data_IF_086594360917
#
_entry.id   IF_086594360917
#
_cell.length_a   1.000
_cell.length_b   1.000
_cell.length_c   1.000
_cell.angle_alpha   90.00
_cell.angle_beta   90.00
_cell.angle_gamma   90.00
#
_symmetry.space_group_name_H-M   'P 1'
#
loop_
_entity.id
_entity.type
_entity.pdbx_description
1 polymer ?
#
# COMPACT_ATOMS: atom_id res chain seq x y z
N UNK A 1 2.35 -20.13 -13.84
CA UNK A 1 3.24 -19.02 -14.07
C UNK A 1 4.00 -19.23 -15.59
N UNK A 2 4.76 -19.71 -16.41
CA UNK A 2 4.87 -19.61 -17.62
C UNK A 2 3.95 -19.77 -19.03
N UNK A 3 2.81 -20.43 -18.69
CA UNK A 3 1.78 -20.44 -19.30
C UNK A 3 0.41 -19.23 -19.02
N UNK A 4 0.70 -18.54 -18.15
CA UNK A 4 0.23 -17.34 -18.46
C UNK A 4 1.48 -15.69 -17.78
N UNK A 5 2.12 -15.59 -17.79
CA UNK A 5 3.42 -14.92 -18.13
C UNK A 5 3.95 -14.64 -19.52
N UNK A 6 3.12 -13.43 -20.42
CA UNK A 6 3.48 -13.72 -21.93
C UNK A 6 5.08 -12.28 -22.17
N UNK A 7 4.82 -11.64 -21.09
CA UNK A 7 6.21 -10.84 -20.96
C UNK A 7 7.33 -11.16 -20.03
N UNK A 8 8.29 -11.00 -19.65
CA UNK A 8 9.20 -11.33 -19.10
C UNK A 8 10.61 -9.73 -18.88
N UNK A 9 11.62 -10.01 -18.28
CA UNK A 9 12.69 -8.97 -18.04
C UNK A 9 13.75 -9.93 -18.26
N UNK A 10 14.54 -9.47 -19.08
CA UNK A 10 15.71 -10.20 -19.37
C UNK A 10 17.08 -8.90 -18.34
N UNK A 11 17.95 -9.78 -17.39
CA UNK A 11 19.06 -8.85 -16.81
C UNK A 11 20.25 -8.81 -17.75
N UNK A 12 20.62 -7.95 -17.68
CA UNK A 12 22.05 -7.85 -18.59
C UNK A 12 23.15 -7.67 -17.61
N UNK A 13 24.24 -8.47 -17.98
CA UNK A 13 25.69 -8.16 -17.53
C UNK A 13 26.18 -6.97 -17.29
N UNK A 14 26.48 -6.42 -16.04
CA UNK A 14 26.88 -4.88 -15.89
C UNK A 14 28.16 -4.91 -15.45
N UNK A 15 29.03 -4.18 -16.56
CA UNK A 15 30.26 -4.09 -16.22
C UNK A 15 30.95 -2.88 -15.24
N UNK A 16 29.40 -2.11 -15.13
CA UNK A 16 30.08 -0.74 -14.74
C UNK A 16 28.71 -0.52 -13.67
N UNK A 17 29.21 1.03 -12.39
CA UNK A 17 27.60 1.01 -11.96
C UNK A 17 26.88 1.72 -12.61
N UNK A 18 27.13 2.55 -13.45
CA UNK A 18 26.51 3.13 -14.37
C UNK A 18 25.27 2.11 -15.09
N UNK A 19 26.25 1.24 -15.35
CA UNK A 19 25.09 0.30 -16.18
C UNK A 19 24.18 -0.39 -14.97
N UNK A 20 24.32 -0.73 -13.89
CA UNK A 20 23.70 -1.30 -13.22
C UNK A 20 22.60 -0.14 -12.65
N UNK A 21 23.03 0.92 -12.41
CA UNK A 21 22.15 1.94 -12.35
C UNK A 21 20.67 1.87 -13.28
N UNK A 22 21.31 1.90 -14.82
CA UNK A 22 20.18 2.10 -15.77
C UNK A 22 19.23 0.53 -15.57
N UNK A 23 19.81 -0.66 -14.76
CA UNK A 23 18.73 -2.02 -14.62
C UNK A 23 18.07 -1.61 -13.36
N UNK A 24 18.81 -0.95 -12.54
CA UNK A 24 17.56 -0.56 -10.89
C UNK A 24 16.38 0.38 -11.61
N UNK A 25 16.84 1.80 -12.79
CA UNK A 25 16.09 2.71 -12.99
C UNK A 25 14.53 1.94 -13.54
N UNK A 26 14.84 0.69 -13.80
CA UNK A 26 13.58 0.12 -14.21
C UNK A 26 12.65 -1.10 -12.67
N UNK A 27 13.63 -1.52 -12.51
CA UNK A 27 13.34 -2.49 -11.50
C UNK A 27 13.02 -2.20 -10.21
N UNK A 28 13.74 -0.81 -9.72
CA UNK A 28 13.39 -0.39 -7.86
C UNK A 28 13.32 0.10 -8.36
N UNK A 29 11.81 0.59 -7.32
CA UNK A 29 11.21 1.53 -6.33
C UNK A 29 11.99 2.34 -5.71
N UNK A 30 12.17 1.59 -5.12
CA UNK A 30 13.58 2.31 -3.62
C UNK A 30 14.56 3.19 -3.68
N UNK A 31 15.46 2.58 -4.40
CA UNK A 31 16.93 3.23 -4.74
C UNK A 31 16.78 3.61 -5.99
N UNK A 32 15.86 3.71 -7.38
CA UNK A 32 15.94 4.15 -8.44
C UNK A 32 14.55 4.08 -8.81
N UNK A 33 13.81 4.90 -9.89
CA UNK A 33 12.44 5.08 -10.58
C UNK A 33 11.64 3.70 -10.24
N UNK A 34 12.31 2.67 -10.81
CA UNK A 34 11.07 1.46 -10.63
C UNK A 34 10.26 1.62 -11.43
N UNK A 35 10.42 2.21 -12.98
CA UNK A 35 9.56 2.40 -13.77
C UNK A 35 8.49 1.08 -13.97
N UNK A 36 9.56 0.09 -14.66
CA UNK A 36 8.65 -0.98 -14.55
C UNK A 36 7.69 -1.58 -13.73
N UNK A 37 7.89 -1.24 -12.63
CA UNK A 37 7.22 -1.96 -11.18
C UNK A 37 6.03 -1.57 -11.21
N UNK A 38 6.27 0.63 -11.34
CA UNK A 38 5.52 0.98 -11.22
C UNK A 38 4.01 0.82 -12.34
N UNK A 39 4.54 0.36 -13.62
CA UNK A 39 3.69 0.24 -14.64
C UNK A 39 3.11 -1.03 -14.58
N UNK A 40 3.77 -2.21 -13.99
CA UNK A 40 3.02 -3.38 -14.19
C UNK A 40 2.32 -4.07 -12.57
N UNK A 41 2.53 -3.17 -11.44
CA UNK A 41 1.74 -3.20 -10.20
C UNK A 41 0.96 -2.15 -9.15
N UNK A 42 1.26 -0.72 -10.23
CA UNK A 42 0.91 0.12 -9.61
C UNK A 42 1.42 0.53 -7.88
N UNK A 43 1.66 1.95 -7.48
CA UNK A 43 2.42 1.95 -6.71
C UNK A 43 1.93 3.71 -5.82
N UNK A 44 0.90 3.61 -5.14
CA UNK A 44 0.66 4.52 -4.45
C UNK A 44 1.24 4.95 -3.52
N UNK A 45 1.37 4.07 -2.49
CA UNK A 45 2.66 4.99 -1.23
C UNK A 45 3.42 4.27 -1.13
N UNK A 46 4.54 4.16 -2.47
CA UNK A 46 5.73 3.14 -2.45
C UNK A 46 6.67 3.05 -1.07
N UNK A 47 6.48 3.87 -0.44
CA UNK A 47 7.24 4.04 1.29
C UNK A 47 6.77 4.23 2.40
N UNK A 48 5.23 3.98 2.49
CA UNK A 48 4.42 3.88 3.45
C UNK A 48 4.64 2.48 4.13
N UNK A 49 4.52 1.66 3.27
CA UNK A 49 4.88 0.12 3.03
C UNK A 49 4.84 -0.40 1.63
N UNK A 50 5.70 -1.11 1.34
CA UNK A 50 5.46 -2.05 -0.42
C UNK A 50 4.10 -2.83 -0.28
N UNK A 51 3.72 -2.35 -0.82
CA UNK A 51 2.39 -3.32 -1.18
C UNK A 51 2.85 -4.43 -1.97
N UNK A 52 2.37 -5.85 -1.24
CA UNK A 52 2.93 -7.13 -2.39
C UNK A 52 1.43 -7.46 -3.65
N UNK A 53 0.66 -6.55 -3.52
CA UNK A 53 -0.38 -7.05 -4.07
C UNK A 53 -0.68 -5.98 -5.04
N UNK A 54 -0.53 -6.03 -5.95
CA UNK A 54 -0.88 -5.60 -7.52
C UNK A 54 -2.04 -4.26 -7.68
N UNK A 55 -2.03 -3.28 -7.62
CA UNK A 55 -2.76 -2.15 -7.29
C UNK A 55 -3.32 -1.83 -8.60
N UNK A 56 -2.97 -2.58 -10.24
CA UNK A 56 -3.24 -2.84 -11.20
C UNK A 56 -4.76 -3.63 -12.08
N UNK A 57 -5.00 -4.04 -10.71
CA UNK A 57 -6.39 -4.92 -11.12
C UNK A 57 -6.06 -6.66 -11.21
N UNK A 58 -4.61 -6.80 -11.36
CA UNK A 58 -4.20 -8.14 -11.80
C UNK A 58 -3.58 -8.34 -12.87
N UNK A 59 -3.87 -7.73 -13.74
CA UNK A 59 -3.54 -7.47 -15.10
C UNK A 59 -2.60 -8.29 -15.61
N UNK A 60 -1.50 -7.76 -15.35
CA UNK A 60 -0.12 -8.31 -16.03
C UNK A 60 0.64 -9.63 -15.14
N UNK A 61 -0.58 -10.27 -14.01
CA UNK A 61 0.52 -10.84 -13.45
C UNK A 61 1.87 -10.74 -12.71
N UNK A 62 2.60 -11.78 -12.39
CA UNK A 62 3.80 -11.23 -11.84
C UNK A 62 5.07 -11.28 -13.07
N UNK A 63 5.52 -10.37 -13.59
CA UNK A 63 6.63 -10.38 -14.89
C UNK A 63 8.02 -11.01 -14.14
N UNK A 64 8.38 -12.12 -14.70
CA UNK A 64 9.90 -13.05 -14.64
C UNK A 64 10.73 -11.95 -14.98
N UNK A 65 11.78 -12.28 -13.57
CA UNK A 65 13.46 -11.66 -14.11
C UNK A 65 14.30 -13.13 -14.83
N UNK A 66 14.26 -12.81 -15.60
CA UNK A 66 15.17 -13.77 -16.22
C UNK A 66 16.98 -13.00 -16.40
N UNK A 67 17.82 -13.96 -15.77
CA UNK A 67 18.95 -14.27 -15.54
C UNK A 67 19.66 -14.05 -16.87
N UNK A 68 21.11 -13.50 -17.40
CA UNK A 68 21.64 -12.87 -18.27
C UNK A 68 21.56 -13.76 -19.22
N UNK A 69 21.99 -15.12 -18.93
CA UNK A 69 22.46 -15.96 -19.73
C UNK A 69 21.64 -17.30 -19.69
N UNK A 70 20.05 -16.85 -19.95
CA UNK A 70 18.93 -17.32 -19.80
C UNK A 70 18.79 -18.29 -21.26
N UNK A 71 18.94 -19.23 -21.70
CA UNK A 71 19.19 -20.24 -22.73
C UNK A 71 17.52 -19.59 -24.11
N UNK A 72 18.12 -19.34 -25.28
CA UNK A 72 17.18 -18.91 -26.54
C UNK A 72 15.60 -19.70 -26.60
N UNK A 73 16.05 -21.17 -25.74
CA UNK A 73 14.49 -21.77 -25.71
C UNK A 73 13.45 -21.42 -24.69
N UNK A 74 14.07 -20.93 -23.30
CA UNK A 74 13.67 -20.72 -22.11
C UNK A 74 12.90 -19.15 -22.95
N UNK A 75 13.65 -17.89 -22.91
CA UNK A 75 13.30 -17.03 -23.96
C UNK A 75 11.68 -16.95 -24.83
N UNK A 76 12.30 -17.86 -25.66
CA UNK A 76 11.15 -18.12 -27.13
C UNK A 76 9.68 -18.15 -25.96
N UNK A 77 9.76 -18.90 -25.20
CA UNK A 77 8.53 -19.22 -24.57
C UNK A 77 7.57 -17.78 -23.89
N UNK A 78 8.14 -16.80 -23.96
CA UNK A 78 7.70 -15.62 -23.55
C UNK A 78 7.17 -14.52 -25.32
N UNK A 79 5.90 -14.20 -25.36
CA UNK A 79 6.02 -13.21 -26.25
C UNK A 79 6.50 -11.76 -26.54
N UNK A 80 7.37 -11.12 -24.95
CA UNK A 80 8.11 -10.13 -25.45
C UNK A 80 9.14 -10.34 -24.44
N UNK A 81 10.16 -10.06 -24.58
CA UNK A 81 11.55 -9.59 -23.27
C UNK A 81 11.82 -8.27 -23.41
N UNK A 82 11.51 -7.87 -22.07
CA UNK A 82 11.90 -6.33 -22.13
C UNK A 82 13.44 -6.53 -21.45
N UNK A 83 14.08 -5.55 -22.37
CA UNK A 83 15.54 -5.25 -22.31
C UNK A 83 15.63 -3.87 -21.01
N UNK A 84 17.16 -4.10 -20.43
CA UNK A 84 16.80 -2.89 -19.42
C UNK A 84 17.07 -1.53 -19.85
N UNK A 85 16.60 -0.71 -20.02
CA UNK A 85 16.04 0.82 -20.32
C UNK A 85 15.63 0.75 -21.32
N UNK A 86 15.03 0.07 -21.90
CA UNK A 86 13.84 0.13 -23.13
C UNK A 86 12.47 1.25 -23.01
N UNK A 87 12.04 1.34 -21.81
CA UNK A 87 11.25 2.48 -21.63
C UNK A 87 11.90 3.64 -20.62
N UNK A 88 11.27 4.98 -20.70
CA UNK A 88 12.03 5.60 -20.46
C UNK A 88 11.04 6.41 -19.00
N UNK A 89 10.01 5.53 -18.93
CA UNK A 89 8.83 6.07 -17.75
C UNK A 89 7.63 5.10 -17.74
N UNK A 90 7.02 5.34 -16.54
CA UNK A 90 5.92 4.21 -16.60
C UNK A 90 4.48 3.81 -17.57
N UNK A 91 4.63 4.90 -17.92
CA UNK A 91 3.45 4.87 -18.88
C UNK A 91 3.86 4.50 -20.38
N UNK A 92 5.32 4.37 -20.26
CA UNK A 92 6.10 4.12 -22.10
C UNK A 92 5.86 2.29 -22.09
N UNK A 93 6.29 1.75 -20.16
CA UNK A 93 5.98 0.52 -20.24
C UNK A 93 4.59 -0.06 -19.91
N UNK A 94 3.63 0.58 -19.58
CA UNK A 94 2.30 0.12 -19.06
C UNK A 94 1.78 0.08 -20.92
N UNK A 95 2.09 1.24 -21.94
CA UNK A 95 1.62 1.02 -23.14
C UNK A 95 2.35 -0.84 -23.89
N UNK A 96 3.83 -1.13 -23.03
CA UNK A 96 4.56 -1.92 -24.33
C UNK A 96 4.13 -3.08 -23.55
N UNK A 97 3.04 -3.64 -21.82
CA UNK A 97 2.65 -4.12 -21.47
C UNK A 97 1.02 -4.63 -22.28
N UNK A 98 0.45 -3.76 -22.32
CA UNK A 98 -1.10 -3.47 -23.05
C UNK A 98 -1.03 -3.86 -24.33
N UNK A 99 -0.02 -3.96 -25.36
CA UNK A 99 -0.06 -5.17 -26.49
C UNK A 99 0.14 -6.41 -26.27
N UNK A 100 0.41 -6.55 -25.19
CA UNK A 100 0.72 -8.29 -24.81
C UNK A 100 -0.33 -8.67 -23.70
N UNK A 101 -0.73 -8.23 -22.74
CA UNK A 101 -2.28 -8.72 -22.03
C UNK A 101 -3.46 -7.93 -22.48
N UNK A 102 -3.72 -8.39 -22.53
CA UNK A 102 -5.87 -7.82 -22.88
C UNK A 102 -6.05 -7.59 -21.40
N UNK A 103 -7.31 -6.52 -21.40
CA UNK A 103 -7.78 -5.76 -20.48
C UNK A 103 -8.60 -7.73 -20.11
N UNK A 104 -8.80 -7.17 -19.10
CA UNK A 104 -9.90 -8.61 -18.09
C UNK A 104 -10.87 -7.90 -17.93
N UNK A 105 -12.03 -8.86 -18.16
CA UNK A 105 -13.26 -8.26 -16.91
C UNK A 105 -12.83 -7.03 -16.06
N UNK A 106 -11.95 -7.00 -15.14
CA UNK A 106 -12.07 -5.88 -13.92
C UNK A 106 -10.87 -5.04 -14.65
N UNK A 107 -10.73 -5.29 -15.56
CA UNK A 107 -9.74 -4.03 -16.04
C UNK A 107 -10.26 -3.47 -17.32
N UNK A 108 -11.40 -3.74 -17.87
CA UNK A 108 -12.06 -3.35 -19.57
C UNK A 108 -12.08 -1.80 -19.26
N UNK A 109 -12.26 -1.05 -18.16
CA UNK A 109 -12.66 0.12 -18.09
C UNK A 109 -11.05 1.00 -17.28
N UNK A 110 -10.16 1.13 -18.43
CA UNK A 110 -8.98 1.82 -18.07
C UNK A 110 -9.29 3.39 -17.26
N UNK A 111 -10.39 3.78 -17.44
CA UNK A 111 -10.38 4.70 -16.29
C UNK A 111 -11.51 4.32 -15.05
N UNK A 112 -11.46 3.29 -14.73
CA UNK A 112 -11.60 2.86 -13.47
C UNK A 112 -10.49 2.55 -12.92
N UNK A 113 -9.87 3.75 -11.52
CA UNK A 113 -9.43 3.70 -10.76
C UNK A 113 -9.23 3.04 -9.49
N UNK A 114 -8.32 1.99 -8.77
CA UNK A 114 -9.18 1.76 -7.42
C UNK A 114 -9.89 0.50 -7.56
N UNK A 115 -9.27 -0.80 -8.59
CA UNK A 115 -10.31 -1.82 -8.94
C UNK A 115 -9.22 -2.97 -8.22
N UNK A 116 -9.42 -3.98 -7.22
CA UNK A 116 -9.18 -4.92 -6.09
C UNK A 116 -8.16 -5.73 -7.77
N UNK A 117 -6.99 -5.99 -7.07
CA UNK A 117 -6.36 -7.37 -7.53
C UNK A 117 -6.95 -8.47 -7.69
N UNK A 118 -7.30 -9.00 -8.95
CA UNK A 118 -8.28 -10.30 -9.30
C UNK A 118 -7.23 -11.31 -10.17
N UNK A 119 -6.74 -12.40 -10.18
CA UNK A 119 -5.69 -13.42 -10.23
C UNK A 119 -6.44 -14.76 -10.84
N UNK A 120 -6.37 -15.15 -12.50
CA UNK A 120 -6.65 -16.37 -11.91
C UNK A 120 -5.81 -17.19 -12.58
N UNK A 121 -5.80 -17.86 -11.58
CA UNK A 121 -4.31 -19.41 -11.45
C UNK A 121 -4.58 -20.73 -11.35
N UNK A 122 -5.16 -21.10 -12.64
CA UNK A 122 -5.58 -22.08 -13.21
C UNK A 122 -6.92 -22.60 -12.75
N UNK A 123 -7.64 -23.22 -12.10
CA UNK A 123 -8.76 -23.52 -11.46
C UNK A 123 -9.12 -22.34 -10.33
N UNK A 124 -8.37 -22.04 -10.02
CA UNK A 124 -8.35 -21.04 -8.69
C UNK A 124 -8.57 -19.61 -8.99
N UNK A 125 -9.35 -18.70 -8.65
CA UNK A 125 -9.26 -17.88 -8.89
C UNK A 125 -9.69 -16.73 -7.54
N UNK A 126 -8.49 -15.46 -7.30
CA UNK A 126 -8.36 -15.09 -6.39
C UNK A 126 -8.44 -13.55 -6.81
N UNK A 127 -10.08 -12.87 -5.61
CA UNK A 127 -9.93 -11.27 -5.45
C UNK A 127 -9.44 -11.09 -4.31
N UNK A 128 -8.42 -9.96 -4.17
CA UNK A 128 -7.71 -9.65 -3.17
C UNK A 128 -7.12 -7.77 -3.52
N UNK A 129 -7.78 -7.10 -1.96
CA UNK A 129 -7.74 -5.77 -1.90
C UNK A 129 -6.46 -4.99 -2.09
N UNK A 130 -5.45 -4.59 -2.13
CA UNK A 130 -4.35 -4.30 -3.61
C UNK A 130 -3.98 -3.12 -1.92
N UNK A 131 -4.80 -2.17 -1.05
CA UNK A 131 -4.53 -1.78 0.19
C UNK A 131 -4.26 -2.13 1.24
N UNK A 132 -3.25 -3.40 1.16
CA UNK A 132 -2.60 -3.75 2.45
C UNK A 132 -2.55 -3.40 3.94
N UNK A 133 -2.41 -1.55 3.88
CA UNK A 133 -2.11 -1.19 5.37
C UNK A 133 -3.85 -0.04 5.48
N UNK A 134 -4.48 -0.04 4.59
CA UNK A 134 -5.31 0.84 4.60
C UNK A 134 -7.04 0.08 4.44
N UNK A 135 -8.15 1.28 5.06
CA UNK A 135 -9.36 0.61 5.03
C UNK A 135 -9.61 1.47 2.99
N UNK A 136 -9.57 1.10 2.31
CA UNK A 136 -10.10 1.49 1.31
C UNK A 136 -10.62 0.18 0.40
N UNK A 137 -11.99 0.30 0.38
CA UNK A 137 -13.18 -0.41 -0.54
C UNK A 137 -12.73 -0.51 -1.90
N UNK A 138 -12.49 -1.48 -2.43
CA UNK A 138 -11.97 -1.66 -4.16
C UNK A 138 -13.01 -2.32 -4.77
N UNK A 139 -13.40 -1.77 -5.58
CA UNK A 139 -14.75 -2.61 -6.53
C UNK A 139 -13.56 -3.78 -7.68
N UNK A 140 -14.44 -5.24 -7.34
CA UNK A 140 -14.07 -6.11 -8.49
C UNK A 140 -15.47 -6.27 -9.44
N UNK A 141 -14.60 -6.98 -10.57
CA UNK A 141 -15.56 -8.04 -11.44
C UNK A 141 -14.61 -9.22 -11.60
N UNK A 142 -15.53 -10.12 -11.53
CA UNK A 142 -15.01 -11.04 -12.14
C UNK A 142 -16.09 -12.39 -12.69
N UNK A 143 -15.78 -13.14 -13.89
CA UNK A 143 -16.43 -14.16 -14.38
C UNK A 143 -16.36 -15.63 -13.83
N UNK A 144 -17.42 -15.86 -12.99
CA UNK A 144 -17.45 -17.28 -12.51
C UNK A 144 -18.22 -18.01 -13.18
N UNK A 145 -18.03 -19.21 -12.49
CA UNK A 145 -19.17 -20.85 -12.73
C UNK A 145 -20.65 -20.16 -12.38
N UNK A 146 -21.48 -20.37 -12.97
CA UNK A 146 -23.23 -19.95 -12.64
C UNK A 146 -23.38 -20.23 -11.62
N UNK A 147 -23.77 -19.41 -10.90
CA UNK A 147 -24.35 -19.96 -9.68
C UNK A 147 -25.35 -20.73 -9.13
N UNK A 148 -26.13 -21.02 -8.14
CA UNK A 148 -27.42 -21.54 -8.29
C UNK A 148 -28.43 -20.80 -7.52
N UNK A 149 -29.58 -20.15 -7.43
CA UNK A 149 -30.58 -19.09 -7.21
C UNK A 149 -31.65 -19.75 -7.12
N UNK A 150 -32.18 -19.02 -6.11
CA UNK A 150 -34.07 -20.05 -6.06
C UNK A 150 -34.31 -20.79 -5.17
N UNK A 151 -33.13 -20.80 -4.17
CA UNK A 151 -33.23 -22.11 -3.12
C UNK A 151 -33.78 -21.87 -2.28
N UNK A 152 -34.68 -23.40 -2.15
CA UNK A 152 -35.78 -23.30 -1.29
C UNK A 152 -35.75 -24.65 -0.42
N UNK A 153 -36.09 -24.14 0.93
CA UNK A 153 -36.02 -25.91 1.97
C UNK A 153 -37.11 -26.00 2.59
N UNK A 154 -37.33 -27.26 2.87
CA UNK A 154 -38.89 -27.95 3.36
C UNK A 154 -38.70 -29.40 4.36
N UNK A 155 -39.04 -29.05 5.12
CA UNK A 155 -38.77 -29.94 6.46
C UNK A 155 -39.82 -31.00 5.99
N UNK A 156 -40.20 -32.05 5.66
CA UNK A 156 -40.89 -33.38 5.48
C UNK A 156 -40.76 -34.51 6.30
N UNK A 157 -41.69 -35.29 6.86
CA UNK A 157 -40.98 -36.62 7.55
C UNK A 157 -40.19 -37.76 7.03
N UNK A 158 -39.40 -37.16 6.13
CA UNK A 158 -38.53 -38.24 5.04
C UNK A 158 -37.31 -37.30 5.32
N UNK A 159 -37.27 -36.39 6.21
CA UNK A 159 -36.16 -35.49 6.59
C UNK A 159 -35.87 -34.03 5.52
N UNK A 160 -34.99 -33.61 5.34
CA UNK A 160 -35.00 -31.92 4.73
C UNK A 160 -34.90 -32.19 3.19
N UNK A 161 -36.05 -31.23 2.24
CA UNK A 161 -35.64 -31.37 1.06
C UNK A 161 -35.33 -29.93 0.59
N UNK A 162 -34.63 -30.15 -0.60
CA UNK A 162 -34.14 -28.64 -0.73
C UNK A 162 -34.31 -28.87 -2.46
N UNK A 163 -34.57 -27.68 -2.84
CA UNK A 163 -35.13 -27.41 -4.20
C UNK A 163 -34.46 -26.08 -4.96
N UNK A 164 -34.24 -25.92 -5.96
CA UNK A 164 -33.51 -24.60 -6.56
C UNK A 164 -34.03 -24.63 -8.22
N UNK A 165 -33.40 -23.68 -8.47
CA UNK A 165 -33.73 -23.35 -9.81
C UNK A 165 -32.92 -24.33 -10.88
N UNK A 166 -33.39 -24.66 -11.96
CA UNK A 166 -32.54 -25.60 -12.92
C UNK A 166 -31.83 -25.08 -13.40
N UNK A 167 -30.11 -25.51 -13.49
CA UNK A 167 -29.09 -24.91 -14.74
C UNK A 167 -28.97 -26.07 -15.53
N UNK A 168 -29.51 -26.04 -16.69
CA UNK A 168 -29.33 -26.97 -18.03
C UNK A 168 -27.67 -27.24 -18.35
N UNK A 169 -26.96 -26.29 -17.86
CA UNK A 169 -25.80 -26.55 -18.37
C UNK A 169 -24.65 -27.01 -17.30
N UNK A 170 -25.65 -27.26 -16.04
CA UNK A 170 -24.90 -27.86 -14.80
C UNK A 170 -24.53 -29.63 -15.06
N UNK A 171 -23.85 -30.17 -14.40
CA UNK A 171 -23.24 -31.52 -14.80
C UNK A 171 -23.72 -32.30 -13.72
N UNK A 172 -23.48 -31.51 -12.20
CA UNK A 172 -23.76 -31.90 -11.38
C UNK A 172 -23.66 -30.91 -10.11
N UNK A 173 -24.62 -30.75 -8.86
CA UNK A 173 -24.45 -30.57 -8.22
C UNK A 173 -23.87 -31.07 -6.56
N UNK A 174 -23.52 -29.67 -5.85
CA UNK A 174 -23.28 -30.21 -4.63
C UNK A 174 -23.71 -29.31 -3.42
N UNK A 175 -24.18 -30.51 -2.37
CA UNK A 175 -24.86 -29.63 -1.25
C UNK A 175 -23.74 -29.32 0.01
N UNK A 176 -24.14 -28.54 0.43
CA UNK A 176 -22.83 -27.73 1.72
C UNK A 176 -23.76 -27.58 2.87
N UNK A 177 -23.20 -27.80 4.08
CA UNK A 177 -23.72 -27.21 5.69
C UNK A 177 -23.01 -26.14 5.82
N UNK A 178 -23.08 -24.93 6.18
CA UNK A 178 -22.48 -24.16 7.42
C UNK A 178 -22.15 -24.86 8.44
N UNK A 179 -20.89 -24.92 8.97
CA UNK A 179 -20.45 -24.94 10.03
C UNK A 179 -20.86 -23.60 10.68
N UNK A 180 -21.48 -23.99 11.49
CA UNK A 180 -21.48 -22.65 13.10
C UNK A 180 -20.47 -22.22 13.63
N UNK A 181 -20.59 -20.80 14.08
CA UNK A 181 -19.78 -19.97 14.66
C UNK A 181 -18.29 -19.36 13.97
N UNK A 182 -18.45 -19.50 12.59
CA UNK A 182 -17.31 -18.64 11.67
C UNK A 182 -17.93 -17.27 11.51
N UNK A 183 -17.04 -16.41 11.81
CA UNK A 183 -17.61 -14.63 12.65
C UNK A 183 -17.36 -14.10 11.12
N UNK A 184 -15.97 -14.02 10.46
CA UNK A 184 -15.50 -13.39 8.87
C UNK A 184 -16.26 -14.26 7.53
N UNK A 185 -15.94 -15.01 7.56
CA UNK A 185 -16.77 -15.94 6.35
C UNK A 185 -17.28 -17.24 6.68
N UNK A 186 -18.81 -17.37 5.62
CA UNK A 186 -19.28 -18.97 5.92
C UNK A 186 -18.42 -19.79 5.38
N UNK A 187 -18.04 -20.83 6.72
CA UNK A 187 -17.12 -22.02 6.47
C UNK A 187 -18.46 -23.47 5.98
N UNK A 188 -18.12 -24.22 5.37
CA UNK A 188 -18.64 -25.00 4.64
C UNK A 188 -18.15 -26.35 4.53
N UNK A 189 -19.37 -27.26 5.46
CA UNK A 189 -18.92 -28.77 5.26
C UNK A 189 -19.86 -29.25 4.12
N UNK A 190 -18.97 -30.57 3.20
CA UNK A 190 -19.73 -31.21 1.94
C UNK A 190 -20.59 -32.05 3.27
N UNK A 191 -22.24 -32.27 2.72
CA UNK A 191 -22.86 -32.66 2.67
C UNK A 191 -23.29 -34.30 1.91
N UNK A 192 -23.47 -33.86 0.75
CA UNK A 192 -23.83 -34.66 -0.35
C UNK A 192 -23.26 -33.95 -2.00
N UNK A 193 -22.40 -34.90 -2.74
CA UNK A 193 -22.18 -34.56 -3.96
C UNK A 193 -22.53 -34.72 -5.18
N UNK A 194 -22.76 -35.13 -6.41
CA UNK A 194 -23.01 -35.74 -7.99
C UNK A 194 -24.74 -35.25 -7.77
N UNK A 195 -25.16 -34.07 -7.19
CA UNK A 195 -26.32 -34.42 -7.53
C UNK A 195 -26.77 -34.08 -9.02
N UNK A 196 -27.94 -34.80 -9.98
CA UNK A 196 -27.75 -34.73 -11.06
C UNK A 196 -29.43 -34.00 -11.60
N UNK A 197 -30.29 -33.43 -10.41
CA UNK A 197 -31.44 -32.57 -10.27
C UNK A 197 -31.18 -31.54 -9.64
N UNK A 198 -32.40 -30.72 -9.71
CA UNK A 198 -32.66 -29.69 -9.06
C UNK A 198 -33.37 -29.58 -7.84
N UNK A 199 -33.02 -30.82 -6.93
CA UNK A 199 -33.53 -31.25 -5.96
C UNK A 199 -33.02 -32.22 -4.90
N UNK A 200 -33.40 -32.65 -3.76
CA UNK A 200 -32.45 -33.07 -3.17
C UNK A 200 -32.96 -33.55 -1.45
N UNK A 201 -32.81 -34.64 -1.25
CA UNK A 201 -33.21 -34.92 0.32
C UNK A 201 -32.54 -35.55 1.27
N UNK A 202 -32.66 -34.95 2.31
CA UNK A 202 -31.15 -35.25 3.48
C UNK A 202 -32.09 -35.65 4.41
N UNK A 203 -31.86 -37.09 4.74
CA UNK A 203 -32.30 -38.14 5.68
C UNK A 203 -31.96 -37.45 7.15
N UNK A 204 -33.20 -37.85 7.83
CA UNK A 204 -32.45 -37.47 9.27
C UNK A 204 -31.94 -36.02 9.37
N UNK A 205 -32.27 -35.09 8.56
CA UNK A 205 -31.85 -33.47 8.77
C UNK A 205 -33.26 -33.07 8.99
N UNK A 206 -33.06 -32.15 10.01
CA UNK A 206 -34.61 -31.22 10.40
C UNK A 206 -34.27 -29.95 10.44
N UNK A 207 -32.88 -29.27 10.94
CA UNK A 207 -32.35 -28.12 10.83
C UNK A 207 -30.65 -28.12 10.58
N UNK A 208 -30.74 -26.59 9.93
CA UNK A 208 -29.31 -25.83 9.58
C UNK A 208 -29.33 -25.05 8.63
N UNK A 209 -28.09 -24.76 8.07
CA UNK A 209 -28.21 -23.74 7.18
C UNK A 209 -27.70 -24.37 5.95
N UNK A 210 -27.91 -24.07 4.42
CA UNK A 210 -27.47 -24.79 3.73
C UNK A 210 -27.14 -24.06 2.54
N UNK A 211 -26.42 -24.43 1.66
CA UNK A 211 -26.06 -23.96 0.35
C UNK A 211 -25.44 -25.11 -0.82
N UNK A 212 -26.02 -24.34 -2.01
CA UNK A 212 -25.67 -25.15 -3.14
C UNK A 212 -25.18 -25.18 -4.44
N UNK A 213 -23.96 -25.60 -4.61
CA UNK A 213 -23.09 -25.05 -5.83
C UNK A 213 -23.07 -25.51 -7.30
N UNK A 214 -22.95 -25.46 -7.71
CA UNK A 214 -23.16 -26.18 -9.51
C UNK A 214 -21.65 -25.98 -9.85
N UNK A 215 -21.46 -27.71 -10.57
CA UNK A 215 -20.45 -28.28 -11.23
C UNK A 215 -21.04 -27.82 -12.97
N UNK A 216 -20.34 -26.39 -13.48
CA UNK A 216 -20.92 -26.24 -15.14
C UNK A 216 -19.97 -25.46 -15.48
N UNK A 217 -19.89 -25.39 -17.06
CA UNK A 217 -18.97 -24.78 -17.52
C UNK A 217 -19.29 -23.11 -17.83
N UNK A 218 -20.80 -22.67 -17.73
CA UNK A 218 -21.64 -21.88 -17.93
C UNK A 218 -21.15 -20.51 -16.65
N UNK A 219 -20.49 -19.45 -17.33
CA UNK A 219 -20.28 -18.57 -16.49
C UNK A 219 -21.21 -17.44 -16.44
N UNK A 220 -21.24 -16.36 -15.18
CA UNK A 220 -21.70 -15.60 -14.92
C UNK A 220 -21.02 -14.47 -14.25
N UNK A 221 -21.15 -12.92 -14.98
CA UNK A 221 -19.87 -12.40 -14.01
C UNK A 221 -20.56 -11.57 -12.43
N UNK A 222 -19.87 -11.91 -12.04
CA UNK A 222 -20.06 -11.61 -10.33
C UNK A 222 -19.03 -9.63 -10.27
N UNK A 223 -19.68 -9.10 -9.94
CA UNK A 223 -19.53 -7.65 -9.18
C UNK A 223 -19.64 -7.81 -7.95
N UNK A 224 -18.81 -7.12 -7.23
CA UNK A 224 -18.30 -6.67 -5.50
C UNK A 224 -17.64 -5.96 -5.11
N UNK A 225 -17.28 -5.82 -3.62
CA UNK A 225 -16.36 -4.66 -3.02
C UNK A 225 -15.44 -5.47 -2.41
N UNK A 226 -13.85 -5.51 -2.01
CA UNK A 226 -13.34 -5.79 -1.01
C UNK A 226 -12.68 -4.95 0.19
N UNK A 227 -12.74 -4.99 0.71
CA UNK A 227 -11.92 -3.82 1.86
C UNK A 227 -10.77 -4.38 2.42
N UNK A 228 -10.24 -3.69 3.61
CA UNK A 228 -9.12 -3.67 4.09
C UNK A 228 -9.06 -5.21 4.71
N UNK A 229 -7.77 -6.26 4.60
CA UNK A 229 -7.79 -7.64 4.80
C UNK A 229 -8.43 -8.55 3.70
N UNK A 230 -9.91 -8.26 3.58
CA UNK A 230 -10.54 -9.17 2.22
C UNK A 230 -10.01 -9.91 1.42
N UNK A 231 -10.07 -11.13 1.68
CA UNK A 231 -9.76 -11.88 0.23
C UNK A 231 -10.76 -13.10 -0.40
N UNK A 232 -11.44 -12.88 -1.50
CA UNK A 232 -12.29 -14.29 -1.84
C UNK A 232 -11.48 -14.40 -2.78
N UNK A 233 -11.83 -16.48 -2.46
CA UNK A 233 -11.28 -17.40 -3.47
C UNK A 233 -12.22 -18.01 -4.08
N UNK A 234 -12.27 -18.07 -5.40
CA UNK A 234 -13.06 -19.33 -6.48
C UNK A 234 -13.07 -20.19 -7.31
N UNK A 235 -13.01 -21.23 -7.34
CA UNK A 235 -12.96 -21.93 -8.61
C UNK A 235 -13.41 -22.07 -9.55
N UNK A 236 -12.46 -22.07 -10.93
CA UNK A 236 -13.02 -22.12 -12.07
C UNK A 236 -14.10 -23.05 -12.66
N UNK A 237 -14.13 -24.36 -11.84
CA UNK A 237 -15.27 -25.19 -12.15
C UNK A 237 -16.65 -25.30 -11.11
N UNK A 238 -16.36 -25.02 -10.06
CA UNK A 238 -17.69 -25.01 -9.29
C UNK A 238 -17.94 -23.41 -8.44
N UNK A 239 -19.46 -22.83 -9.20
CA UNK A 239 -20.09 -21.94 -8.65
C UNK A 239 -20.00 -21.59 -6.87
N UNK A 240 -19.83 -19.85 -6.63
CA UNK A 240 -20.19 -19.99 -5.42
C UNK A 240 -21.19 -20.17 -5.17
N UNK A 241 -21.75 -20.01 -3.22
CA UNK A 241 -23.01 -19.66 -2.75
C UNK A 241 -23.06 -18.41 -2.29
N UNK A 242 -24.00 -18.28 -2.80
CA UNK A 242 -24.48 -17.01 -3.08
C UNK A 242 -25.67 -16.60 -2.29
N UNK A 243 -26.29 -17.55 -2.02
CA UNK A 243 -27.67 -17.85 -1.70
C UNK A 243 -27.52 -19.39 -0.55
N UNK A 244 -28.26 -19.17 0.58
CA UNK A 244 -28.53 -20.17 1.85
C UNK A 244 -29.68 -20.03 2.26
N UNK A 245 -30.25 -21.67 2.65
CA UNK A 245 -31.67 -21.98 3.34
C UNK A 245 -30.98 -22.25 4.35
N UNK A 246 -31.87 -21.17 5.52
CA UNK A 246 -31.99 -21.45 6.64
C UNK A 246 -33.30 -22.14 7.49
N UNK A 247 -32.81 -23.28 7.82
CA UNK A 247 -33.84 -24.00 8.41
C UNK A 247 -33.75 -24.06 9.86
N UNK A 248 -34.95 -23.57 11.09
CA UNK A 248 -35.06 -23.76 11.76
C UNK A 248 -36.52 -24.23 12.76
N UNK A 249 -36.90 -24.52 13.65
CA UNK A 249 -38.56 -25.31 14.12
C UNK A 249 -39.15 -24.56 14.22
N UNK A 250 -38.97 -23.18 13.79
CA UNK A 250 -40.43 -21.94 13.19
C UNK A 250 -40.07 -22.15 11.32
N UNK A 251 -39.48 -22.83 11.20
CA UNK A 251 -39.47 -22.79 9.29
C UNK A 251 -38.44 -22.64 8.69
N UNK A 252 -38.71 -22.40 7.33
CA UNK A 252 -37.16 -22.07 6.44
C UNK A 252 -37.50 -20.80 6.27
N UNK A 253 -36.40 -20.20 5.80
CA UNK A 253 -36.26 -19.15 4.87
C UNK A 253 -34.75 -19.14 3.61
N UNK A 254 -34.93 -18.38 2.84
CA UNK A 254 -33.55 -18.25 2.13
C UNK A 254 -32.99 -17.07 2.56
N UNK A 255 -31.47 -16.56 2.49
CA UNK A 255 -30.76 -15.47 3.05
C UNK A 255 -29.89 -15.40 1.42
N UNK A 256 -29.64 -14.46 1.33
CA UNK A 256 -28.34 -13.91 0.73
C UNK A 256 -26.99 -13.77 1.57
N UNK A 257 -25.86 -14.54 0.66
CA UNK A 257 -24.82 -14.25 1.61
C UNK A 257 -23.61 -13.21 1.59
N UNK A 258 -23.48 -12.13 2.70
CA UNK A 258 -22.93 -11.17 2.45
C UNK A 258 -21.12 -11.99 2.74
N UNK A 259 -20.76 -11.80 2.45
CA UNK A 259 -18.98 -12.00 2.10
C UNK A 259 -17.59 -11.29 2.54
N UNK A 260 -18.15 -9.74 2.61
CA UNK A 260 -17.34 -8.57 3.14
C UNK A 260 -17.81 -8.25 4.63
N UNK A 261 -16.89 -7.47 5.21
CA UNK A 261 -17.18 -7.13 6.22
C UNK A 261 -17.42 -5.58 5.77
N UNK A 262 -18.72 -5.03 5.65
CA UNK A 262 -19.35 -4.07 5.63
C UNK A 262 -19.19 -2.74 6.46
N UNK A 263 -19.09 -3.55 8.04
CA UNK A 263 -18.46 -2.64 8.75
C UNK A 263 -17.55 -1.64 9.12
N UNK A 264 -16.72 -1.94 7.80
CA UNK A 264 -14.94 -1.25 7.79
C UNK A 264 -15.02 0.15 7.05
N UNK A 265 -14.48 1.21 6.76
CA UNK A 265 -14.92 2.34 6.41
C UNK A 265 -14.40 2.04 5.38
N UNK A 266 -15.16 2.91 3.99
CA UNK A 266 -14.87 2.70 2.97
C UNK A 266 -13.32 3.28 2.55
N UNK A 267 -12.80 3.97 3.26
CA UNK A 267 -11.37 4.47 2.85
C UNK A 267 -11.00 5.34 3.94
N UNK A 268 -9.78 4.84 4.27
CA UNK A 268 -9.25 5.85 5.37
C UNK A 268 -7.83 6.44 4.45
N UNK A 269 -7.68 8.04 4.79
CA UNK A 269 -6.85 8.90 4.49
C UNK A 269 -5.61 8.78 5.46
N UNK A 270 -4.32 8.53 5.22
CA UNK A 270 -3.08 8.51 5.65
C UNK A 270 -3.00 9.83 6.84
N UNK A 271 -2.99 11.23 6.20
CA UNK A 271 -2.61 12.05 6.44
C UNK A 271 -3.57 13.59 7.17
N UNK A 272 -4.90 13.20 6.37
CA UNK A 272 -6.16 14.25 6.32
C UNK A 272 -6.90 13.87 7.84
N UNK A 273 -6.39 13.79 8.89
CA UNK A 273 -6.81 13.80 10.56
C UNK A 273 -7.52 14.43 10.96
N UNK A 274 -9.02 14.97 11.45
CA UNK A 274 -8.88 16.40 12.15
C UNK A 274 -9.37 15.62 13.52
N UNK A 275 -9.28 14.84 13.98
CA UNK A 275 -9.67 14.22 15.30
C UNK A 275 -8.44 15.31 16.08
N UNK A 276 -9.30 15.93 16.93
CA UNK A 276 -9.18 16.73 18.18
C UNK A 276 -8.90 18.30 17.43
N UNK A 277 -9.42 18.59 16.39
CA UNK A 277 -9.60 20.21 16.35
C UNK A 277 -11.07 20.69 16.47
N UNK A 278 -10.58 21.74 17.43
CA UNK A 278 -11.72 22.92 18.20
C UNK A 278 -12.70 23.13 16.77
N UNK A 279 -14.20 22.88 17.53
CA UNK A 279 -14.91 23.42 16.54
C UNK A 279 -14.89 24.89 15.98
N UNK A 280 -15.08 24.88 14.41
CA UNK A 280 -14.65 26.41 13.94
C UNK A 280 -13.62 26.43 13.58
N UNK A 281 -12.49 25.89 13.62
CA UNK A 281 -11.07 25.62 12.78
C UNK A 281 -11.29 24.63 12.04
N UNK A 282 -11.89 24.42 11.84
CA UNK A 282 -11.42 22.80 10.48
C UNK A 282 -11.38 23.85 9.14
N UNK A 283 -11.76 24.84 8.69
CA UNK A 283 -11.16 25.46 7.71
C UNK A 283 -9.77 26.06 7.34
N UNK A 284 -9.30 26.45 9.05
CA UNK A 284 -7.67 26.90 8.78
C UNK A 284 -7.15 25.52 9.34
N UNK A 285 -7.33 24.13 9.65
CA UNK A 285 -6.75 22.95 9.49
C UNK A 285 -6.43 22.55 8.15
N UNK A 286 -7.73 22.53 7.65
CA UNK A 286 -7.74 21.90 6.01
C UNK A 286 -6.50 23.34 5.27
N UNK A 287 -6.43 24.49 5.45
CA UNK A 287 -5.28 25.12 4.89
C UNK A 287 -4.00 25.06 5.14
N UNK A 288 -3.77 24.83 6.41
CA UNK A 288 -2.68 24.52 7.22
C UNK A 288 -2.10 22.97 6.88
N UNK A 289 -2.93 22.13 6.09
CA UNK A 289 -2.51 20.48 5.81
C UNK A 289 -2.37 20.75 4.44
N UNK A 290 -3.20 21.38 3.67
CA UNK A 290 -2.88 22.26 2.25
C UNK A 290 -1.11 22.45 1.78
N UNK A 291 -1.05 23.47 3.22
CA UNK A 291 0.51 23.91 2.87
C UNK A 291 1.32 23.01 3.50
N UNK A 292 1.32 22.00 4.18
CA UNK A 292 2.03 21.20 5.17
C UNK A 292 2.51 20.12 3.67
N UNK A 293 1.33 19.74 2.71
CA UNK A 293 1.77 18.87 1.77
C UNK A 293 2.10 19.78 0.59
N UNK A 294 2.13 21.01 0.53
CA UNK A 294 3.19 21.78 -0.64
C UNK A 294 4.61 21.76 0.13
N UNK A 295 5.35 22.02 1.62
CA UNK A 295 6.31 21.77 2.03
C UNK A 295 6.55 20.69 1.74
N UNK A 296 6.01 19.46 1.77
CA UNK A 296 6.34 18.10 1.46
C UNK A 296 6.83 17.79 0.29
N UNK A 297 5.92 18.50 -0.65
CA UNK A 297 6.03 18.26 -2.23
C UNK A 297 7.53 19.25 -2.65
N UNK A 298 7.60 20.06 -2.08
CA UNK A 298 8.81 20.72 -2.43
C UNK A 298 10.11 20.20 -2.16
N UNK A 299 10.05 19.86 -0.68
CA UNK A 299 11.15 18.40 -0.44
C UNK A 299 11.11 17.69 -1.47
N UNK A 300 10.17 16.74 -1.63
CA UNK A 300 10.31 15.78 -2.59
C UNK A 300 10.56 15.68 -4.18
N UNK A 301 10.53 17.21 -4.68
CA UNK A 301 11.26 17.69 -5.86
C UNK A 301 12.60 18.51 -5.82
N UNK A 302 13.13 18.04 -4.31
CA UNK A 302 14.54 18.88 -4.14
C UNK A 302 14.90 20.68 -4.39
N UNK A 303 13.49 20.70 -4.06
CA UNK A 303 13.34 22.54 -4.46
C UNK A 303 13.47 23.47 -3.28
N UNK A 304 14.99 23.56 -2.88
CA UNK A 304 14.87 24.14 -1.36
C UNK A 304 14.50 25.43 -1.73
N UNK A 305 14.49 26.69 -2.30
CA UNK A 305 13.53 27.91 -2.47
C UNK A 305 12.23 27.91 -2.46
N UNK A 306 11.44 26.93 -3.17
CA UNK A 306 10.25 26.83 -2.66
C UNK A 306 9.65 25.82 -1.33
N UNK A 307 11.12 25.17 -0.75
CA UNK A 307 10.74 24.74 0.52
C UNK A 307 10.77 25.51 1.59
N UNK A 308 11.48 26.43 1.38
CA UNK A 308 12.23 27.76 2.20
C UNK A 308 10.72 28.53 2.03
N UNK A 309 10.15 28.81 1.19
CA UNK A 309 8.92 29.72 1.10
C UNK A 309 7.93 29.40 2.08
N UNK A 310 8.00 28.17 2.73
CA UNK A 310 6.74 27.77 3.75
C UNK A 310 7.44 28.28 5.39
N UNK A 311 8.71 28.61 5.15
CA UNK A 311 8.78 28.75 6.66
C UNK A 311 8.93 30.52 6.83
N UNK A 312 8.21 31.16 8.03
CA UNK A 312 8.11 32.51 8.18
C UNK A 312 10.20 33.01 8.64
N UNK A 313 10.31 34.37 8.33
CA UNK A 313 11.37 35.20 8.38
C UNK A 313 11.71 34.70 9.97
N UNK A 314 10.50 35.11 11.02
CA UNK A 314 10.87 34.71 12.41
C UNK A 314 10.56 33.40 12.95
N UNK A 315 10.86 32.52 11.97
CA UNK A 315 11.26 31.12 12.32
C UNK A 315 11.74 30.71 13.57
N UNK A 316 11.65 29.93 14.62
CA UNK A 316 13.19 30.18 15.75
C UNK A 316 12.13 28.02 16.39
N UNK A 317 13.33 27.14 16.35
CA UNK A 317 12.86 26.15 16.30
C UNK A 317 13.40 25.77 17.88
N UNK A 318 12.65 24.60 18.78
CA UNK A 318 13.17 24.17 20.24
C UNK A 318 14.49 24.79 20.53
N UNK A 319 15.76 24.60 19.91
CA UNK A 319 16.58 24.58 19.81
C UNK A 319 17.70 26.36 19.67
N UNK A 320 16.38 27.02 19.26
CA UNK A 320 16.90 28.69 19.30
C UNK A 320 16.89 28.74 17.97
N UNK A 321 17.24 27.83 17.04
CA UNK A 321 17.65 28.30 15.33
C UNK A 321 16.85 28.35 14.77
N UNK A 322 17.45 29.22 13.55
CA UNK A 322 16.65 30.46 13.02
C UNK A 322 16.09 29.76 11.27
N UNK A 323 15.86 30.69 10.91
CA UNK A 323 15.44 30.09 9.45
C UNK A 323 16.57 30.08 8.21
N UNK A 324 17.56 30.48 9.07
CA UNK A 324 19.08 30.35 8.10
C UNK A 324 19.47 29.15 8.19
N UNK A 325 19.26 28.47 9.50
CA UNK A 325 19.67 27.10 9.82
C UNK A 325 19.06 26.17 9.08
N UNK A 326 17.58 26.16 8.99
CA UNK A 326 17.39 25.60 8.65
C UNK A 326 17.73 25.40 6.87
N UNK A 327 17.72 26.33 6.06
CA UNK A 327 17.74 27.04 4.58
C UNK A 327 19.79 25.99 4.49
N UNK A 328 20.23 26.15 5.78
CA UNK A 328 21.45 25.60 5.38
C UNK A 328 21.22 23.73 5.38
N UNK A 329 20.59 23.65 6.81
CA UNK A 329 20.48 22.05 6.86
C UNK A 329 19.99 20.92 5.78
N UNK A 330 18.59 21.82 5.13
CA UNK A 330 18.10 21.47 3.62
C UNK A 330 18.86 21.13 2.74
N UNK A 331 20.03 21.88 2.30
CA UNK A 331 20.85 22.41 1.38
C UNK A 331 22.02 21.02 1.80
N UNK A 332 21.97 21.40 3.03
CA UNK A 332 23.50 19.86 2.91
C UNK A 332 22.35 18.71 2.99
N UNK A 333 21.17 18.34 3.15
CA UNK A 333 20.24 17.03 2.97
C UNK A 333 20.17 16.89 1.34
N UNK A 334 19.68 17.58 0.51
CA UNK A 334 19.51 17.72 -0.85
C UNK A 334 20.91 17.39 -1.70
N UNK A 335 22.44 17.90 -0.78
CA UNK A 335 23.44 17.86 -1.43
C UNK A 335 23.99 16.42 -1.77
N UNK A 336 23.61 15.75 -0.26
CA UNK A 336 24.28 14.69 -0.33
C UNK A 336 23.04 13.04 -0.47
N UNK A 337 21.60 13.89 -0.60
CA UNK A 337 20.76 11.93 -0.66
C UNK A 337 19.82 12.92 -2.10
N UNK A 338 19.73 11.61 -2.68
CA UNK A 338 19.16 11.51 -3.86
C UNK A 338 17.95 11.16 -3.71
N UNK A 339 16.59 11.37 -4.77
CA UNK A 339 14.59 10.80 -4.57
C UNK A 339 14.35 10.99 -2.95
N UNK A 340 14.43 12.36 -2.66
CA UNK A 340 13.72 12.82 -1.28
C UNK A 340 12.32 12.45 -1.54
N UNK A 341 11.93 11.79 0.11
CA UNK A 341 10.51 11.54 -0.28
C UNK A 341 9.95 12.00 1.20
N UNK A 342 8.63 12.22 1.69
CA UNK A 342 7.95 12.18 3.04
C UNK A 342 7.05 11.17 3.10
N UNK A 343 6.94 10.61 4.28
CA UNK A 343 6.10 9.74 5.01
C UNK A 343 5.79 10.17 6.30
N UNK A 344 4.34 10.86 6.53
CA UNK A 344 3.84 11.87 7.29
C UNK A 344 2.09 11.34 7.69
N UNK A 345 2.13 11.29 8.99
CA UNK A 345 0.50 11.25 9.70
C UNK A 345 0.23 12.01 10.68
N UNK A 346 -0.97 13.08 10.73
CA UNK A 346 -1.02 13.79 11.83
C UNK A 346 -1.90 12.75 12.68
N UNK A 347 -1.37 13.20 14.10
CA UNK A 347 -1.26 12.32 15.09
C UNK A 347 -2.50 13.29 16.32
N UNK A 348 -2.04 14.44 16.33
CA UNK A 348 -3.18 15.65 17.11
C UNK A 348 -2.61 17.18 16.64
N UNK A 349 -4.09 17.56 16.51
CA UNK A 349 -3.73 19.42 16.73
C UNK A 349 -3.84 19.57 17.56
N UNK A 350 -3.50 21.49 18.07
CA UNK A 350 -3.89 22.42 18.82
C UNK A 350 -4.47 23.88 18.26
N UNK A 351 -5.43 23.73 18.03
CA UNK A 351 -5.89 24.75 17.31
C UNK A 351 -6.66 25.89 18.73
N UNK A 352 -6.24 25.62 19.99
CA UNK A 352 -6.35 26.33 21.16
C UNK A 352 -5.94 27.94 20.43
N UNK A 353 -5.09 27.94 19.58
CA UNK A 353 -4.67 29.60 18.94
C UNK A 353 -4.94 29.99 17.74
N UNK A 354 -6.33 29.06 17.22
CA UNK A 354 -6.39 29.05 15.74
C UNK A 354 -6.90 31.11 15.42
N UNK A 355 -7.49 31.30 16.62
CA UNK A 355 -7.86 32.85 16.24
C UNK A 355 -7.05 33.52 16.46
N UNK A 356 -6.36 33.55 17.07
CA UNK A 356 -4.67 34.48 16.65
C UNK A 356 -4.36 34.38 15.63
N UNK A 357 -4.51 33.42 14.62
CA UNK A 357 -3.73 32.94 13.69
C UNK A 357 -3.23 31.98 13.34
N UNK A 358 -2.64 31.49 14.95
CA UNK A 358 -1.86 30.37 15.17
C UNK A 358 -2.20 28.78 15.51
N UNK A 359 -1.54 27.81 14.96
CA UNK A 359 -2.03 26.61 14.88
C UNK A 359 -0.82 25.64 14.88
N UNK A 360 -1.16 24.35 15.76
CA UNK A 360 0.25 23.25 15.72
C UNK A 360 -0.47 22.13 15.06
N UNK A 361 0.10 21.63 14.53
CA UNK A 361 0.32 19.97 14.37
C UNK A 361 1.16 19.04 14.87
N UNK A 362 0.73 18.20 15.08
CA UNK A 362 1.85 16.96 15.65
C UNK A 362 1.56 15.64 14.49
N UNK A 363 2.97 15.65 13.92
CA UNK A 363 2.90 14.45 13.09
C UNK A 363 3.86 13.25 12.72
N UNK A 364 3.01 12.18 13.09
CA UNK A 364 4.83 11.32 13.18
C UNK A 364 5.26 11.32 11.19
N UNK A 365 6.11 11.39 11.63
CA UNK A 365 6.89 12.02 9.98
C UNK A 365 8.11 11.65 9.65
N UNK A 366 8.73 11.03 8.24
CA UNK A 366 9.84 10.72 7.96
C UNK A 366 10.03 11.15 6.76
N UNK A 367 10.69 12.42 6.89
CA UNK A 367 11.70 12.69 5.69
C UNK A 367 12.85 12.09 5.13
N UNK A 368 12.95 11.31 4.08
CA UNK A 368 13.79 10.58 3.76
C UNK A 368 14.57 10.63 2.35
N UNK A 369 15.52 9.95 2.20
CA UNK A 369 16.66 10.30 1.24
C UNK A 369 17.55 8.84 0.65
N UNK A 370 18.11 8.75 0.03
CA UNK A 370 19.42 8.13 0.06
C UNK A 370 20.76 8.41 -0.27
N UNK A 371 21.67 8.11 0.85
CA UNK A 371 23.20 8.77 0.76
C UNK A 371 23.57 8.06 -0.57
N UNK A 372 24.21 9.46 -1.06
CA UNK A 372 25.32 9.40 -2.40
C UNK A 372 26.43 9.63 -1.37
N UNK A 373 27.65 9.14 -1.07
CA UNK A 373 29.12 9.81 -0.75
C UNK A 373 30.09 9.26 -1.85
N UNK A 374 30.98 10.18 -1.76
CA UNK A 374 32.09 10.08 -2.61
C UNK A 374 33.35 9.15 -2.35
N UNK A 375 33.31 8.00 -1.30
CA UNK A 375 34.37 6.74 -0.74
C UNK A 375 33.75 5.62 -2.06
N UNK A 376 35.22 4.87 -1.86
CA UNK A 376 35.13 3.75 -3.50
C UNK A 376 34.00 2.94 -3.16
N UNK A 377 33.04 2.77 -1.92
CA UNK A 377 32.34 1.72 -1.66
C UNK A 377 31.03 2.47 -2.09
N UNK A 378 29.91 2.21 -2.41
CA UNK A 378 28.92 2.92 -2.90
C UNK A 378 28.03 2.58 -1.80
N UNK A 379 26.95 3.32 -1.81
CA UNK A 379 25.54 3.84 -1.18
C UNK A 379 25.03 2.62 -0.09
N UNK A 380 24.96 3.82 1.22
CA UNK A 380 24.93 3.33 2.52
C UNK A 380 23.43 3.19 2.61
N UNK A 381 22.65 3.23 1.93
CA UNK A 381 20.96 2.58 2.39
C UNK A 381 20.19 4.28 2.23
N UNK A 382 19.48 3.78 2.62
CA UNK A 382 18.17 5.02 2.91
C UNK A 382 18.62 5.59 4.33
N UNK A 383 18.61 6.61 4.60
CA UNK A 383 17.95 7.23 5.82
C UNK A 383 17.22 8.23 5.98
N UNK A 384 17.15 8.66 7.26
CA UNK A 384 15.77 9.17 7.79
C UNK A 384 16.13 10.38 8.61
N UNK A 385 15.08 11.25 8.76
CA UNK A 385 15.15 12.56 10.26
C UNK A 385 13.37 12.61 10.29
N UNK A 386 12.88 13.24 11.57
CA UNK A 386 13.69 13.05 12.77
C UNK A 386 14.21 11.29 12.95
N UNK A 387 14.78 10.84 13.78
CA UNK A 387 15.50 9.86 14.25
C UNK A 387 15.24 9.66 15.89
N UNK A 388 14.92 10.77 16.36
CA UNK A 388 14.30 10.52 18.10
C UNK A 388 13.20 9.51 18.22
N UNK A 389 13.21 9.21 19.20
CA UNK A 389 12.17 7.94 19.65
C UNK A 389 10.75 8.65 19.04
N UNK A 390 10.00 7.75 18.44
CA UNK A 390 8.70 7.88 17.90
C UNK A 390 8.60 8.69 16.92
N UNK A 391 9.33 9.71 16.06
CA UNK A 391 9.61 10.19 15.06
C UNK A 391 8.03 11.39 15.11
N UNK A 392 8.13 11.71 15.79
CA UNK A 392 7.28 12.82 16.04
C UNK A 392 7.75 14.50 15.89
N UNK A 393 7.12 14.74 14.72
CA UNK A 393 7.54 16.67 15.04
C UNK A 393 6.15 17.22 14.98
N UNK A 394 6.04 18.34 16.14
CA UNK A 394 5.00 19.24 16.18
C UNK A 394 5.34 20.48 15.56
N UNK A 395 4.83 20.65 14.30
CA UNK A 395 4.71 22.01 13.48
C UNK A 395 3.70 22.90 13.54
N UNK A 396 4.33 24.57 14.07
CA UNK A 396 3.78 25.40 14.53
C UNK A 396 3.63 26.23 13.57
N UNK A 397 1.78 26.83 12.87
CA UNK A 397 1.93 27.26 11.75
C UNK A 397 1.37 28.74 12.13
N UNK A 398 1.65 30.09 11.75
CA UNK A 398 1.37 31.38 11.43
C UNK A 398 1.11 32.09 10.37
N UNK A 399 -0.33 32.57 10.63
CA UNK A 399 -0.72 33.24 9.21
C UNK A 399 -0.42 34.47 9.53
N UNK A 400 0.37 35.22 8.14
CA UNK A 400 1.46 36.56 7.74
C UNK A 400 0.50 37.57 7.77
N UNK A 401 0.79 38.31 7.24
CA UNK A 401 -0.19 39.55 7.20
C UNK A 401 -0.56 39.60 5.96
N UNK A 402 -0.49 38.51 4.23
CA UNK A 402 -0.95 38.15 3.33
C UNK A 402 -1.72 37.31 3.89
N UNK A 403 -2.20 36.84 5.06
CA UNK A 403 -3.32 35.47 5.12
C UNK A 403 -2.74 34.32 4.54
N UNK A 404 -0.74 34.21 4.77
CA UNK A 404 -0.70 32.97 4.09
C UNK A 404 -0.29 32.59 5.29
N UNK A 405 -0.49 30.79 5.37
CA UNK A 405 0.39 29.89 6.80
C UNK A 405 1.53 29.58 6.15
N UNK A 406 2.26 29.89 7.28
CA UNK A 406 4.00 29.53 7.50
C UNK A 406 4.10 29.22 9.08
N UNK A 407 5.15 28.44 8.38
CA UNK A 407 6.03 27.56 9.63
C UNK A 407 6.70 28.41 10.68
N UNK A 408 6.43 28.52 11.72
CA UNK A 408 7.02 29.36 13.03
C UNK A 408 7.76 29.03 13.93
N UNK A 409 7.79 27.25 14.10
CA UNK A 409 8.62 26.47 14.67
C UNK A 409 8.09 24.77 14.49
N UNK A 410 9.14 24.53 14.63
CA UNK A 410 9.30 22.87 15.00
C UNK A 410 9.67 22.68 15.73
N UNK A 411 9.34 21.56 16.80
CA UNK A 411 9.68 20.74 18.06
C UNK A 411 9.16 19.37 18.09
N UNK A 412 10.13 18.60 17.65
CA UNK A 412 11.71 19.03 18.28
C UNK A 412 12.12 19.80 16.98
N UNK A 413 13.41 19.77 16.59
CA UNK A 413 13.82 20.73 15.78
C UNK A 413 13.84 19.87 14.60
N UNK A 414 13.30 20.57 13.16
CA UNK A 414 12.88 19.69 11.53
C UNK A 414 13.79 20.60 10.77
N UNK A 415 14.46 20.40 9.58
CA UNK A 415 15.31 19.81 9.74
C UNK A 415 16.80 20.24 11.38
N UNK A 416 17.57 18.97 11.57
CA UNK A 416 18.35 18.87 12.76
C UNK A 416 19.74 18.71 11.88
N UNK A 417 20.83 19.25 12.21
CA UNK A 417 22.30 19.15 11.48
C UNK A 417 22.63 17.96 12.78
N UNK A 418 22.41 18.24 13.60
CA UNK A 418 23.23 16.73 14.35
C UNK A 418 22.83 15.22 13.99
N UNK A 419 21.20 15.09 13.08
CA UNK A 419 21.32 14.05 13.06
C UNK A 419 21.51 13.54 11.62
N UNK A 420 21.50 14.83 10.65
CA UNK A 420 22.39 15.16 9.54
C UNK A 420 23.57 14.42 9.14
N UNK A 421 24.23 15.38 10.85
CA UNK A 421 25.78 15.02 10.63
C UNK A 421 26.52 13.32 10.59
N UNK A 422 25.67 13.04 11.71
CA UNK A 422 25.70 11.45 11.81
C UNK A 422 25.41 10.55 10.80
N UNK A 423 24.31 10.82 9.59
CA UNK A 423 24.37 10.29 8.41
C UNK A 423 25.58 10.57 7.46
N UNK A 424 26.37 11.29 8.28
CA UNK A 424 27.88 11.50 7.22
C UNK A 424 29.04 11.38 7.72
N UNK A 425 28.97 10.51 9.55
CA UNK A 425 29.97 9.98 9.51
C UNK A 425 30.63 8.69 9.45
N UNK A 426 32.05 8.57 9.43
CA UNK A 426 32.34 7.32 8.93
C UNK A 426 32.49 5.89 9.42
N UNK A 427 32.66 4.94 8.85
CA UNK A 427 32.08 3.73 9.69
C UNK A 427 33.00 3.31 10.73
N UNK A 428 34.30 4.06 11.29
CA UNK A 428 35.32 3.48 11.71
C UNK A 428 34.79 4.40 13.66
N UNK A 429 33.46 5.34 13.60
CA UNK A 429 33.57 5.70 14.66
C UNK A 429 32.50 4.69 15.53
N UNK A 430 32.43 4.29 16.57
CA UNK A 430 32.25 3.57 17.92
C UNK A 430 30.93 4.51 18.06
N UNK A 431 29.43 3.83 18.60
CA UNK A 431 27.92 4.97 18.58
C UNK A 431 27.13 4.70 20.19
N UNK A 432 27.30 5.78 20.33
CA UNK A 432 26.21 5.75 21.78
C UNK A 432 25.23 6.43 21.47
N UNK A 433 23.60 6.45 21.59
CA UNK A 433 22.88 7.00 21.83
C UNK A 433 22.54 8.44 22.70
N UNK A 434 23.61 8.17 23.80
CA UNK A 434 23.64 9.70 24.66
C UNK A 434 24.79 10.69 23.82
N UNK A 435 24.71 10.82 22.75
CA UNK A 435 25.00 11.51 21.54
C UNK A 435 24.24 13.02 21.14
N UNK A 436 23.09 11.94 20.99
CA UNK A 436 21.91 12.65 20.29
C UNK A 436 20.93 13.74 21.41
N UNK A 437 21.33 14.28 22.27
CA UNK A 437 20.53 15.08 23.06
C UNK A 437 21.53 16.19 22.77
N UNK A 438 20.86 17.09 21.93
CA UNK A 438 21.87 19.02 22.20
C UNK A 438 21.03 19.73 22.96
N UNK A 439 21.81 19.21 24.38
CA UNK A 439 21.20 19.83 25.33
C UNK A 439 22.59 20.87 25.68
N UNK A 440 22.32 21.71 26.42
CA UNK A 440 23.07 22.57 27.01
C UNK A 440 24.26 22.27 27.94
N UNK A 441 24.20 20.87 28.05
CA UNK A 441 24.81 19.52 28.85
C UNK A 441 25.84 18.96 28.14
N UNK A 442 25.40 19.02 26.76
CA UNK A 442 26.46 17.66 26.12
C UNK A 442 27.51 19.11 25.06
N UNK A 443 27.18 20.31 25.60
CA UNK A 443 28.21 21.27 24.75
C UNK A 443 29.62 21.86 25.64
N UNK A 444 29.17 20.98 26.81
CA UNK A 444 30.39 21.17 28.01
C UNK A 444 31.62 20.21 28.08
N UNK A 445 30.94 18.63 27.33
CA UNK A 445 31.92 17.43 27.37
C UNK A 445 33.08 17.78 26.24
N UNK A 446 33.10 18.38 25.36
CA UNK A 446 34.40 18.71 24.90
C UNK A 446 35.61 19.63 24.97
N UNK A 447 35.82 20.37 26.52
CA UNK A 447 36.38 20.96 26.67
C UNK A 447 37.67 20.29 27.82
N UNK A 448 37.71 19.19 27.95
CA UNK A 448 38.62 18.52 28.87
C UNK A 448 39.30 17.98 27.91
N UNK A 449 39.38 17.47 27.03
CA UNK A 449 40.73 16.58 26.03
C UNK A 449 41.54 17.73 25.40
N UNK A 450 42.49 18.17 26.64
CA UNK A 450 43.69 18.74 26.35
C UNK A 450 44.94 17.56 26.21
N UNK A 451 45.44 17.33 25.34
CA UNK A 451 46.51 16.01 25.47
C UNK A 451 47.79 16.41 26.28
N UNK A 452 48.03 15.69 27.64
CA UNK A 452 49.08 15.92 28.52
C UNK A 452 50.21 15.07 27.42
N UNK A 453 51.40 16.29 27.25
CA UNK A 453 52.60 16.42 26.71
C UNK A 453 53.25 15.17 27.74
N UNK A 454 53.62 13.63 26.78
CA UNK A 454 54.90 13.07 27.74
C UNK A 454 56.27 13.29 27.51
N UNK A 455 56.92 13.96 28.63
CA UNK A 455 58.26 13.86 28.66
C UNK A 455 59.09 12.46 28.05
N UNK A 456 59.65 12.59 27.43
CA UNK A 456 60.62 11.45 27.04
C UNK A 456 62.08 11.84 28.08
N UNK A 457 62.07 10.55 28.62
CA UNK A 457 63.41 9.99 28.90
C UNK A 457 63.62 8.63 27.90
#
# INVERSE_FOLDING_TARGET
VLAQARVAYQLKECKTLHEYDGLLQDLDLEVAHGYLERAAYGVLLPHLMKEMIPDTGGRYYFIPLLPVGTPAAVTRRFARIIRPGECASPEAYRRLLDRYDSPTENTEDPRATNRACVLKCGRAIAVLQSRENLFEKQAYAVDLPRWVTGLRARAGAAGLGLEWERDPEARSFRIWRRIPGATVYPEWQLVKAGVHGSACTLPGVDQGTFGVTAITRATKRLEGTVNFTDYLLFNADESPILEQAVVTRGGSRTEKISWTDESLPAKQEVWRIFEGVQPGSEKDAEQVLARFGGLIRAFEAGDLDRLMAFYDPAYRDSNGYSVEYVRRAWLWWFQRTVIPYVVAQVRTWDTSRAAEGEISLTTWNRFRGTIVWDEPFGDHGRVRIPRHEGDRVTWTWKRNASGEWKVIRTTPALPNFGEMLWIGRGHDVPHTMSEFADTPASRTNHLDLQPEASHVR
#
